data_IF_186643642800
#
_entry.id   IF_186643642800
#
_cell.length_a   1.000
_cell.length_b   1.000
_cell.length_c   1.000
_cell.angle_alpha   90.00
_cell.angle_beta   90.00
_cell.angle_gamma   90.00
#
_symmetry.space_group_name_H-M   'P 1'
#
loop_
_entity.id
_entity.type
_entity.pdbx_description
1 polymer ?
#
# COMPACT_ATOMS: atom_id res chain seq x y z
N UNK A 1 4.63 13.52 -4.78
CA UNK A 1 5.23 12.95 -4.01
C UNK A 1 4.44 11.59 -3.07
N UNK A 2 3.48 12.00 -2.54
CA UNK A 2 2.82 11.11 -1.52
C UNK A 2 2.29 9.84 -2.19
N UNK A 3 2.19 9.73 -3.68
CA UNK A 3 1.62 8.83 -4.56
C UNK A 3 2.68 7.99 -5.04
N UNK A 4 3.61 8.13 -4.62
CA UNK A 4 5.16 6.79 -5.52
C UNK A 4 4.80 5.48 -5.66
N UNK A 5 3.92 5.43 -4.85
CA UNK A 5 4.26 3.52 -5.05
C UNK A 5 2.42 3.16 -5.33
N UNK A 6 1.76 3.92 -6.17
CA UNK A 6 0.53 3.64 -6.71
C UNK A 6 0.80 3.20 -8.04
N UNK A 7 2.20 3.35 -8.74
CA UNK A 7 2.14 2.84 -9.82
C UNK A 7 2.99 1.13 -9.36
N UNK A 8 3.69 0.69 -8.49
CA UNK A 8 3.72 -0.32 -8.41
C UNK A 8 2.70 -1.33 -7.81
N UNK A 9 1.55 -0.44 -7.94
CA UNK A 9 0.38 -1.31 -7.09
C UNK A 9 0.12 -2.32 -8.43
N UNK A 10 0.19 -1.95 -9.63
CA UNK A 10 -0.32 -3.32 -11.16
C UNK A 10 0.86 -4.48 -11.01
N UNK A 11 1.83 -3.85 -10.53
CA UNK A 11 2.90 -5.06 -10.17
C UNK A 11 2.58 -6.10 -9.10
N UNK A 12 2.38 -5.32 -7.97
CA UNK A 12 2.32 -6.23 -6.82
C UNK A 12 1.08 -7.49 -7.12
N UNK A 13 0.14 -6.53 -7.60
CA UNK A 13 -1.55 -7.26 -7.03
C UNK A 13 -1.11 -9.12 -7.96
N UNK A 14 -0.74 -9.23 -9.11
CA UNK A 14 -0.18 -10.47 -9.56
C UNK A 14 0.17 -11.40 -8.53
N UNK A 15 1.38 -11.00 -7.86
CA UNK A 15 2.19 -11.24 -6.42
C UNK A 15 1.65 -11.98 -5.26
N UNK A 16 0.35 -10.89 -5.14
CA UNK A 16 -0.83 -10.87 -3.67
C UNK A 16 -1.79 -12.02 -4.67
N UNK A 17 -2.14 -11.81 -5.26
CA UNK A 17 -3.39 -12.64 -5.44
C UNK A 17 -3.06 -14.05 -5.73
N UNK A 18 -1.82 -14.64 -5.31
CA UNK A 18 -1.55 -16.22 -5.31
C UNK A 18 -1.49 -16.69 -4.17
N UNK A 19 -1.91 -15.86 -3.32
CA UNK A 19 -1.18 -15.91 -1.84
C UNK A 19 -2.89 -16.40 -1.32
N UNK A 20 -3.14 -17.53 -0.70
CA UNK A 20 -4.48 -17.80 -0.42
C UNK A 20 -5.19 -17.38 0.95
N UNK A 21 -3.85 -16.75 1.49
CA UNK A 21 -4.27 -16.38 3.25
C UNK A 21 -4.66 -14.92 2.97
N UNK A 22 -4.25 -14.26 2.25
CA UNK A 22 -4.56 -12.77 2.23
C UNK A 22 -5.07 -12.81 1.00
N UNK A 23 -7.02 -12.13 1.57
CA UNK A 23 -7.92 -12.06 0.56
C UNK A 23 -7.68 -10.11 0.04
N UNK A 24 -7.01 -10.20 -1.23
CA UNK A 24 -6.64 -8.87 -1.87
C UNK A 24 -7.87 -7.92 -2.09
N UNK A 25 -9.28 -8.78 -2.10
CA UNK A 25 -10.60 -8.05 -1.91
C UNK A 25 -10.71 -6.95 -0.70
N UNK A 26 -10.25 -7.86 0.42
CA UNK A 26 -10.77 -7.48 1.69
C UNK A 26 -9.70 -6.28 2.51
N UNK A 27 -8.39 -7.16 2.39
CA UNK A 27 -7.45 -6.23 2.61
C UNK A 27 -7.03 -4.93 2.26
N UNK A 28 -7.36 -5.34 0.88
CA UNK A 28 -6.88 -3.85 -0.66
C UNK A 28 -7.86 -3.11 -0.32
N UNK A 29 -8.97 -3.40 -0.20
CA UNK A 29 -10.23 -2.36 -0.11
C UNK A 29 -9.91 -1.46 1.12
N UNK A 30 -9.40 -2.45 2.37
CA UNK A 30 -9.18 -1.28 3.79
C UNK A 30 -8.26 -0.07 4.14
N UNK A 31 -6.80 -0.81 2.75
CA UNK A 31 -5.87 -0.17 2.65
C UNK A 31 -6.54 1.36 1.59
N UNK A 32 -7.12 1.35 0.65
CA UNK A 32 -7.37 2.15 -0.23
C UNK A 32 -8.37 3.10 0.67
N UNK A 33 -9.59 2.65 1.77
CA UNK A 33 -10.25 3.61 2.43
C UNK A 33 -9.44 4.65 3.35
N UNK A 34 -8.38 3.31 4.03
CA UNK A 34 -7.45 4.13 4.76
C UNK A 34 -6.56 4.78 4.86
N UNK A 35 -6.22 5.01 3.27
CA UNK A 35 -5.24 5.88 2.21
C UNK A 35 -6.05 7.26 1.82
N UNK A 36 -7.08 6.69 0.95
CA UNK A 36 -8.31 7.92 0.98
C UNK A 36 -8.47 8.81 2.23
N UNK A 37 -9.21 8.28 3.22
CA UNK A 37 -9.08 8.77 4.17
C UNK A 37 -8.37 9.74 5.18
N UNK A 38 -6.79 9.39 4.95
CA UNK A 38 -5.63 9.95 5.49
C UNK A 38 -5.22 11.06 4.75
N UNK A 39 -5.23 11.10 3.32
CA UNK A 39 -4.99 12.00 2.24
C UNK A 39 -6.09 13.10 2.52
N UNK A 40 -7.41 12.74 2.74
CA UNK A 40 -8.53 13.74 2.61
C UNK A 40 -8.72 14.65 4.29
N UNK A 41 -8.03 13.85 5.05
CA UNK A 41 -7.55 14.76 6.54
C UNK A 41 -6.67 15.78 6.45
N UNK A 42 -6.00 15.49 5.66
CA UNK A 42 -4.31 16.19 5.18
C UNK A 42 -4.64 17.19 4.26
N UNK A 43 -5.55 17.05 3.34
CA UNK A 43 -5.51 17.76 2.22
C UNK A 43 -7.01 18.91 2.76
N UNK A 44 -8.04 18.37 3.55
CA UNK A 44 -9.02 19.36 4.70
C UNK A 44 -7.97 20.42 5.39
N UNK A 45 -7.37 19.98 6.09
CA UNK A 45 -6.25 20.97 6.95
C UNK A 45 -5.46 21.68 6.50
N UNK A 46 -4.94 21.15 5.35
CA UNK A 46 -3.99 22.20 4.17
C UNK A 46 -4.56 23.24 3.66
N UNK A 47 -6.02 22.64 3.48
CA UNK A 47 -6.89 23.85 2.60
C UNK A 47 -7.23 24.78 3.51
N UNK A 48 -7.61 24.72 5.05
CA UNK A 48 -7.79 25.63 6.02
C UNK A 48 -6.77 26.53 6.54
N UNK A 49 -5.47 25.84 6.67
CA UNK A 49 -4.54 27.16 6.50
C UNK A 49 -4.30 27.52 5.63
N UNK A 50 -4.39 27.30 4.53
CA UNK A 50 -3.87 28.25 3.22
C UNK A 50 -4.86 28.87 2.62
N UNK A 51 -5.78 28.60 2.48
CA UNK A 51 -6.88 29.64 1.51
C UNK A 51 -7.87 30.23 2.58
N UNK A 52 -8.05 29.90 4.15
CA UNK A 52 -8.81 30.48 5.05
C UNK A 52 -8.14 30.84 5.99
N UNK A 53 -6.35 30.73 5.90
CA UNK A 53 -6.31 31.63 6.89
C UNK A 53 -6.27 31.36 8.51
N UNK A 54 -6.80 29.93 8.40
CA UNK A 54 -6.96 29.40 10.11
C UNK A 54 -5.92 28.61 10.74
N UNK A 55 -5.38 28.77 11.96
CA UNK A 55 -4.10 28.09 12.85
C UNK A 55 -4.31 26.89 12.92
N UNK A 56 -4.45 25.75 11.80
CA UNK A 56 -4.24 24.61 11.90
C UNK A 56 -2.75 23.83 12.06
N UNK A 57 -2.08 24.70 12.41
CA UNK A 57 -0.79 23.92 12.45
C UNK A 57 -0.56 22.68 13.19
N UNK A 58 -1.00 22.81 14.33
CA UNK A 58 -1.23 21.41 15.30
C UNK A 58 -1.57 20.50 14.42
N UNK A 59 -3.37 20.09 14.01
CA UNK A 59 -3.62 19.42 13.19
C UNK A 59 -3.41 19.50 11.96
N UNK A 60 -2.80 19.78 11.35
CA UNK A 60 -1.88 19.70 9.86
C UNK A 60 -0.80 18.91 10.31
N UNK A 61 -0.03 18.91 11.23
CA UNK A 61 0.91 17.81 12.08
C UNK A 61 0.40 16.44 12.39
N UNK A 62 -0.47 16.46 12.99
CA UNK A 62 -1.14 15.16 13.13
C UNK A 62 -1.82 14.80 12.01
N UNK A 63 -2.89 15.67 10.74
CA UNK A 63 -2.81 15.13 9.67
C UNK A 63 -1.55 14.69 8.92
N UNK A 64 -0.60 14.62 9.18
CA UNK A 64 0.64 14.33 8.65
C UNK A 64 1.18 13.45 8.86
N UNK A 65 1.20 13.32 10.30
CA UNK A 65 1.25 12.21 11.06
C UNK A 65 0.71 11.08 10.63
N UNK A 66 -0.57 11.12 11.10
CA UNK A 66 -1.52 9.85 10.74
C UNK A 66 -1.27 10.20 8.83
N UNK A 67 -0.84 10.16 7.69
CA UNK A 67 -1.00 10.19 6.45
C UNK A 67 0.59 9.46 6.66
N UNK A 68 1.60 10.07 7.25
CA UNK A 68 2.90 8.86 7.14
C UNK A 68 2.32 7.57 7.59
N UNK A 69 1.72 7.33 9.00
CA UNK A 69 1.69 6.25 9.51
C UNK A 69 1.00 5.35 8.14
N UNK A 70 -0.35 5.90 8.07
CA UNK A 70 -0.92 5.02 6.98
C UNK A 70 0.03 4.72 5.67
N UNK A 71 0.59 5.21 5.61
CA UNK A 71 1.18 5.05 4.19
C UNK A 71 2.16 3.67 4.35
N UNK A 72 3.05 4.03 5.78
CA UNK A 72 4.24 2.76 6.26
C UNK A 72 3.59 1.47 6.80
N UNK A 73 1.88 1.66 7.06
CA UNK A 73 1.14 0.41 7.41
C UNK A 73 0.95 -0.39 6.33
N UNK A 74 0.26 0.35 4.95
CA UNK A 74 -0.07 -0.36 3.97
C UNK A 74 1.65 -0.87 2.85
N UNK A 75 2.37 0.29 3.34
CA UNK A 75 3.79 -0.58 2.65
C UNK A 75 4.23 -1.95 3.55
N UNK A 76 4.19 -2.04 4.78
CA UNK A 76 4.31 -3.02 5.85
C UNK A 76 3.65 -4.26 5.25
N UNK A 77 2.08 -4.11 5.23
CA UNK A 77 0.97 -5.00 4.40
C UNK A 77 1.72 -5.34 3.14
N UNK A 78 1.76 -4.66 2.25
CA UNK A 78 2.27 -4.82 0.65
C UNK A 78 3.87 -5.66 1.18
N UNK A 79 4.88 -5.61 1.73
CA UNK A 79 6.04 -6.72 1.90
C UNK A 79 5.35 -7.55 2.36
N UNK A 80 4.43 -7.73 3.77
CA UNK A 80 4.20 -9.26 4.14
C UNK A 80 3.12 -10.09 3.45
N UNK A 81 2.35 -9.53 2.59
CA UNK A 81 1.64 -10.09 1.91
C UNK A 81 1.56 -10.72 0.47
N UNK A 82 3.14 -9.76 0.25
CA UNK A 82 3.73 -10.58 -0.86
C UNK A 82 4.51 -11.86 -0.60
N UNK A 83 4.16 -12.96 -1.62
CA UNK A 83 4.50 -14.07 -0.76
C UNK A 83 5.57 -14.23 -1.53
N UNK A 84 7.03 -14.26 -0.22
CA UNK A 84 8.19 -14.94 -0.40
C UNK A 84 7.98 -16.45 -1.09
N UNK A 85 7.95 -16.10 -2.65
CA UNK A 85 8.32 -17.72 -3.31
C UNK A 85 9.31 -17.92 -3.24
N UNK A 86 9.59 -19.20 -2.84
CA UNK A 86 11.48 -19.09 -2.51
C UNK A 86 11.60 -20.23 -3.78
N UNK A 87 12.70 -19.42 -4.28
CA UNK A 87 13.22 -19.97 -5.50
C UNK A 87 13.50 -21.06 -5.32
N UNK A 88 13.60 -21.75 -4.53
CA UNK A 88 13.94 -23.38 -3.91
C UNK A 88 12.56 -23.43 -3.31
N UNK A 89 11.92 -24.74 -4.08
CA UNK A 89 10.87 -25.12 -3.13
C UNK A 89 11.66 -26.50 -2.21
N UNK A 90 10.64 -26.83 -1.33
CA UNK A 90 11.31 -27.43 -0.58
C UNK A 90 11.78 -28.57 -0.23
N UNK A 91 11.31 -28.48 -2.01
CA UNK A 91 12.52 -30.41 -2.22
C UNK A 91 13.72 -30.16 -3.31
N UNK A 92 14.43 -28.62 -3.33
CA UNK A 92 15.32 -28.46 -3.84
C UNK A 92 15.04 -28.30 -5.60
N UNK A 93 14.31 -28.54 -6.24
CA UNK A 93 13.90 -28.34 -7.53
C UNK A 93 13.33 -26.88 -7.89
N UNK A 94 14.68 -26.23 -8.98
CA UNK A 94 14.34 -25.43 -9.41
C UNK A 94 12.74 -25.09 -10.53
N UNK A 95 12.25 -24.56 -10.41
CA UNK A 95 10.67 -24.45 -10.97
C UNK A 95 11.19 -23.77 -12.09
N UNK A 96 10.76 -25.33 -12.95
CA UNK A 96 10.93 -24.17 -14.23
C UNK A 96 10.24 -23.06 -14.96
N UNK A 97 10.81 -21.92 -15.22
CA UNK A 97 9.95 -20.70 -15.47
C UNK A 97 9.47 -20.30 -16.88
N UNK A 98 10.27 -21.51 -17.80
CA UNK A 98 10.27 -22.07 -19.20
C UNK A 98 9.91 -23.35 -19.70
N UNK A 99 8.99 -23.62 -19.30
CA UNK A 99 8.77 -24.35 -20.57
C UNK A 99 8.01 -24.35 -21.80
N UNK A 100 8.07 -24.24 -23.08
CA UNK A 100 7.91 -23.83 -24.50
C UNK A 100 7.12 -24.74 -24.30
N UNK A 101 5.40 -23.99 -24.59
CA UNK A 101 4.22 -24.70 -24.71
C UNK A 101 4.09 -25.55 -26.00
N UNK A 102 4.41 -27.42 -25.96
CA UNK A 102 4.43 -27.54 -27.21
C UNK A 102 2.94 -27.86 -27.83
#
# INVERSE_FOLDING_TARGET
>A
YFMWYIVFLPLLIPNLASNPRMSLKSQGRNMLIGWVVSQGLWLSQAYNLEFLGMNTYWNLFIASALMYASNVWILVELITGATYEPIFGDRGVIRQIWSPRS
#
